data_IF_881970724522
#
_entry.id   IF_881970724522
#
_cell.length_a   1.000
_cell.length_b   1.000
_cell.length_c   1.000
_cell.angle_alpha   90.00
_cell.angle_beta   90.00
_cell.angle_gamma   90.00
#
_symmetry.space_group_name_H-M   'P 1'
#
loop_
_entity.id
_entity.type
_entity.pdbx_description
1 polymer ?
#
# COMPACT_ATOMS: atom_id res chain seq x y z
N UNK A 1 -24.54 -31.39 3.55
CA UNK A 1 -24.84 -30.22 3.23
C UNK A 1 -24.12 -29.23 3.68
N UNK A 2 -23.35 -28.34 2.51
CA UNK A 2 -21.93 -27.05 3.04
C UNK A 2 -22.73 -26.61 4.02
N UNK A 3 -22.73 -25.97 5.04
CA UNK A 3 -23.42 -24.81 5.87
C UNK A 3 -22.33 -23.96 5.36
N UNK A 4 -23.22 -23.15 4.39
CA UNK A 4 -22.94 -21.09 4.33
C UNK A 4 -22.90 -20.71 5.19
N UNK A 5 -21.54 -20.86 5.95
CA UNK A 5 -21.44 -19.93 7.26
C UNK A 5 -22.02 -18.76 6.62
N UNK A 6 -23.00 -17.82 7.53
CA UNK A 6 -23.77 -16.36 6.76
C UNK A 6 -22.31 -15.05 6.86
N UNK A 7 -22.17 -15.32 5.65
CA UNK A 7 -20.86 -14.15 5.72
C UNK A 7 -21.62 -13.08 6.45
N UNK A 8 -20.50 -12.40 7.73
CA UNK A 8 -20.75 -11.14 7.96
C UNK A 8 -21.59 -10.31 6.84
N UNK A 9 -22.26 -9.65 7.48
CA UNK A 9 -22.68 -8.63 6.98
C UNK A 9 -21.56 -7.49 6.68
N UNK A 10 -21.20 -6.87 5.46
CA UNK A 10 -19.79 -6.58 5.23
C UNK A 10 -19.92 -4.59 5.85
N UNK A 11 -19.58 -4.16 6.36
CA UNK A 11 -19.63 -2.97 6.44
C UNK A 11 -20.00 -1.81 5.22
N UNK A 12 -21.18 -0.84 5.56
CA UNK A 12 -21.25 0.29 4.39
C UNK A 12 -19.83 0.90 3.74
N UNK A 13 -19.18 0.98 4.45
CA UNK A 13 -17.95 1.91 3.85
C UNK A 13 -16.62 1.37 4.39
N UNK A 14 -15.74 1.45 3.22
CA UNK A 14 -14.16 0.58 3.81
C UNK A 14 -13.31 1.99 3.22
N UNK A 15 -12.10 1.72 3.69
CA UNK A 15 -11.04 2.57 3.26
C UNK A 15 -9.98 2.11 3.07
N UNK A 16 -9.24 2.11 2.52
CA UNK A 16 -7.35 1.90 1.83
C UNK A 16 -6.83 2.58 2.44
N UNK A 17 -5.75 1.99 3.76
CA UNK A 17 -4.79 2.60 4.22
C UNK A 17 -3.26 1.56 3.80
N UNK A 18 -2.35 1.77 3.17
CA UNK A 18 -1.25 1.05 2.97
C UNK A 18 0.05 1.89 2.71
N UNK A 19 0.80 1.63 4.01
CA UNK A 19 3.01 1.44 3.96
C UNK A 19 3.53 0.78 3.13
N UNK A 20 4.64 0.61 2.73
CA UNK A 20 5.06 -0.01 1.65
C UNK A 20 6.55 0.15 1.19
N UNK A 21 8.07 -0.73 1.38
CA UNK A 21 8.97 -0.62 1.06
C UNK A 21 9.13 -0.94 -0.11
N UNK A 22 8.26 -0.60 -1.34
CA UNK A 22 8.23 -0.89 -3.26
C UNK A 22 6.89 -0.63 -3.55
N UNK A 23 7.48 0.37 -4.53
CA UNK A 23 6.88 0.98 -5.20
C UNK A 23 5.37 -0.09 -6.41
N UNK A 24 5.77 -1.25 -6.18
CA UNK A 24 4.22 -2.57 -6.77
C UNK A 24 3.80 -2.75 -6.15
N UNK A 25 4.04 -2.82 -4.62
CA UNK A 25 2.99 -3.43 -3.66
C UNK A 25 1.23 -2.79 -3.09
N UNK A 26 1.04 -1.88 -3.50
CA UNK A 26 0.11 -1.06 -3.34
C UNK A 26 -1.13 -1.96 -4.53
N UNK A 27 -0.99 -2.20 -5.44
CA UNK A 27 -1.49 -2.42 -6.30
C UNK A 27 -2.16 -3.96 -6.06
N UNK A 28 -1.99 -4.92 -5.62
CA UNK A 28 -2.33 -6.53 -6.03
C UNK A 28 -3.34 -6.62 -4.69
N UNK A 29 -3.05 -6.74 -3.69
CA UNK A 29 -4.21 -6.63 -2.88
C UNK A 29 -5.50 -5.79 -2.39
N UNK A 30 -5.25 -4.53 -2.91
CA UNK A 30 -6.49 -4.13 -3.42
C UNK A 30 -7.51 -4.32 -4.51
N UNK A 31 -6.45 -4.76 -5.43
CA UNK A 31 -7.67 -5.81 -6.73
C UNK A 31 -8.42 -6.29 -6.36
N UNK A 32 -8.14 -7.39 -5.70
CA UNK A 32 -8.98 -8.53 -5.45
C UNK A 32 -10.34 -7.94 -3.75
N UNK A 33 -9.57 -7.44 -2.89
CA UNK A 33 -10.74 -6.91 -1.90
C UNK A 33 -11.56 -5.87 -2.78
N UNK A 34 -11.26 -4.69 -3.18
CA UNK A 34 -11.87 -4.20 -4.42
C UNK A 34 -13.34 -4.31 -5.21
N UNK A 35 -13.07 -6.39 -5.48
CA UNK A 35 -13.71 -7.28 -6.37
C UNK A 35 -14.86 -7.21 -5.58
N UNK A 36 -14.52 -7.86 -4.04
CA UNK A 36 -15.67 -8.06 -3.18
C UNK A 36 -16.42 -6.87 -2.93
N UNK A 37 -15.74 -5.73 -2.49
CA UNK A 37 -16.42 -5.00 -1.97
C UNK A 37 -17.74 -4.05 -2.97
N UNK A 38 -16.90 -4.06 -4.23
CA UNK A 38 -18.08 -3.88 -5.62
C UNK A 38 -19.52 -4.94 -5.65
N UNK A 39 -19.10 -5.95 -5.35
CA UNK A 39 -20.12 -6.75 -5.50
C UNK A 39 -21.48 -6.98 -3.89
N UNK A 40 -21.12 -6.24 -3.19
CA UNK A 40 -22.08 -5.91 -2.36
C UNK A 40 -22.24 -5.04 -1.97
N UNK A 41 -22.09 -3.82 -2.96
CA UNK A 41 -22.45 -2.50 -2.79
C UNK A 41 -22.05 -1.73 -1.61
N UNK A 42 -20.80 -2.07 -1.52
CA UNK A 42 -20.29 -1.09 -0.51
C UNK A 42 -19.60 0.15 -1.19
N UNK A 43 -18.98 1.12 -0.31
CA UNK A 43 -18.51 2.09 -0.68
C UNK A 43 -16.85 2.08 -0.36
N UNK A 44 -16.15 2.47 -1.22
CA UNK A 44 -14.77 3.05 -1.02
C UNK A 44 -14.52 4.62 -0.85
N UNK A 45 -14.49 4.74 0.58
CA UNK A 45 -14.41 6.48 1.32
C UNK A 45 -13.20 7.12 1.35
N UNK A 46 -12.11 5.99 1.33
CA UNK A 46 -10.56 6.92 1.30
C UNK A 46 -9.67 5.41 1.31
N UNK A 47 -8.93 6.89 0.77
CA UNK A 47 -7.28 5.77 0.20
C UNK A 47 -5.95 6.52 0.24
N UNK A 48 -4.87 6.00 0.98
CA UNK A 48 -4.06 6.20 1.46
C UNK A 48 -2.68 5.50 1.33
N UNK A 49 -1.52 5.73 0.08
CA UNK A 49 -0.68 4.97 0.01
C UNK A 49 0.04 6.14 0.26
N UNK A 50 1.44 5.29 0.73
CA UNK A 50 2.96 5.81 1.46
C UNK A 50 3.90 4.54 1.07
N UNK A 51 4.62 4.74 0.20
CA UNK A 51 6.02 4.44 0.01
C UNK A 51 7.20 5.15 1.22
N UNK A 52 7.76 4.34 1.76
CA UNK A 52 8.79 4.47 2.46
C UNK A 52 10.77 3.84 2.55
N UNK A 53 11.07 4.45 2.58
CA UNK A 53 12.30 4.59 2.46
C UNK A 53 12.45 3.40 3.61
N UNK A 54 13.45 2.37 3.81
CA UNK A 54 13.60 1.10 4.60
C UNK A 54 14.90 1.47 5.31
N UNK A 55 14.61 2.75 6.30
CA UNK A 55 15.72 3.54 7.25
C UNK A 55 16.49 2.06 8.37
N UNK A 56 15.78 1.26 8.72
CA UNK A 56 16.03 0.07 9.46
C UNK A 56 16.95 -0.82 9.19
N UNK A 57 17.33 -0.61 7.77
CA UNK A 57 18.44 -1.54 6.91
C UNK A 57 20.00 -0.66 6.70
N UNK A 58 20.81 -1.27 7.77
CA UNK A 58 22.30 -1.05 7.11
C UNK A 58 22.72 -0.47 6.04
N UNK A 59 22.83 -0.02 5.29
CA UNK A 59 23.77 0.39 3.91
C UNK A 59 24.30 -1.28 3.27
N UNK A 60 25.05 -1.57 4.01
CA UNK A 60 25.97 -2.57 3.28
C UNK A 60 25.11 -4.33 3.91
N UNK A 61 23.58 -3.97 4.14
CA UNK A 61 22.87 -5.37 4.07
C UNK A 61 22.26 -5.17 2.80
N UNK A 62 21.65 -3.52 2.71
CA UNK A 62 21.23 -3.52 1.20
C UNK A 62 21.66 -3.63 -0.09
N UNK A 63 22.91 -3.14 -0.20
CA UNK A 63 23.91 -3.05 -1.30
C UNK A 63 24.01 -4.94 -1.49
N UNK A 64 24.23 -6.21 -0.18
CA UNK A 64 24.21 -7.31 -0.21
C UNK A 64 22.98 -7.66 -0.72
N UNK A 65 22.01 -7.39 -0.76
CA UNK A 65 20.73 -7.99 -0.86
C UNK A 65 20.45 -7.31 -2.49
N UNK A 66 20.80 -6.18 -3.34
CA UNK A 66 20.98 -5.78 -4.48
C UNK A 66 22.16 -6.55 -5.02
N UNK A 67 23.26 -7.06 -4.27
CA UNK A 67 24.74 -8.24 -5.09
C UNK A 67 23.91 -9.28 -5.43
N UNK A 68 23.02 -9.99 -4.76
CA UNK A 68 22.00 -11.42 -5.07
C UNK A 68 21.02 -10.89 -5.92
N UNK A 69 20.80 -9.99 -6.32
CA UNK A 69 19.51 -9.91 -7.67
C UNK A 69 20.12 -10.03 -9.12
N UNK A 70 19.77 -10.76 -10.07
CA UNK A 70 20.14 -10.74 -11.80
C UNK A 70 20.05 -9.15 -11.60
N UNK A 71 21.10 -8.72 -12.83
CA UNK A 71 21.45 -7.77 -13.41
C UNK A 71 20.07 -6.91 -14.02
N UNK A 72 19.37 -7.11 -14.60
CA UNK A 72 17.96 -6.31 -15.00
C UNK A 72 17.36 -6.14 -13.65
N UNK A 73 17.20 -6.69 -12.54
CA UNK A 73 16.46 -6.70 -11.79
C UNK A 73 16.89 -5.89 -10.50
N UNK A 74 18.43 -6.07 -10.69
CA UNK A 74 18.92 -5.11 -9.55
C UNK A 74 19.03 -3.32 -9.98
N UNK A 75 19.15 -3.22 -11.57
CA UNK A 75 19.20 -1.95 -12.01
C UNK A 75 17.46 -1.34 -11.67
N UNK A 76 16.71 -2.12 -11.94
CA UNK A 76 14.98 -1.56 -11.52
C UNK A 76 15.49 -1.13 -10.33
N UNK A 77 15.72 -2.28 -9.04
CA UNK A 77 16.16 -2.09 -7.26
C UNK A 77 16.74 -0.89 -7.21
N UNK A 78 17.80 -0.60 -8.24
CA UNK A 78 18.12 0.71 -7.17
C UNK A 78 17.83 2.24 -7.73
N UNK A 79 17.20 2.11 -9.21
CA UNK A 79 15.97 2.83 -9.88
C UNK A 79 14.90 3.13 -8.69
N UNK A 80 14.48 2.05 -7.93
CA UNK A 80 13.12 2.52 -7.15
C UNK A 80 13.54 2.91 -6.12
N UNK A 81 15.18 2.50 -5.32
CA UNK A 81 15.94 2.62 -3.98
C UNK A 81 15.68 4.15 -4.33
N UNK A 82 16.31 5.04 -5.08
CA UNK A 82 16.51 6.23 -5.86
C UNK A 82 15.19 7.11 -5.46
N UNK A 83 13.95 6.87 -5.73
CA UNK A 83 12.98 7.46 -6.00
C UNK A 83 12.61 7.25 -4.33
N UNK A 84 12.42 6.30 -3.43
CA UNK A 84 11.95 6.15 -2.10
C UNK A 84 12.61 7.08 -1.39
N UNK A 85 14.06 7.13 -1.75
CA UNK A 85 14.94 8.07 -0.58
C UNK A 85 14.20 9.01 0.23
N UNK A 86 14.23 9.41 1.26
CA UNK A 86 13.72 10.49 1.52
C UNK A 86 11.99 10.60 2.32
N UNK A 87 11.84 9.36 1.50
CA UNK A 87 10.05 9.07 2.23
C UNK A 87 9.91 8.58 2.90
N UNK A 88 9.41 8.13 4.24
CA UNK A 88 7.79 9.77 3.63
C UNK A 88 8.22 10.96 4.39
N UNK A 89 8.00 11.92 3.40
CA UNK A 89 8.37 13.48 3.24
C UNK A 89 7.21 13.86 4.01
N UNK A 90 7.23 15.62 3.24
CA UNK A 90 6.07 16.56 3.42
C UNK A 90 5.00 16.05 2.37
N UNK A 91 4.91 15.69 1.52
CA UNK A 91 3.45 15.21 0.73
C UNK A 91 2.92 14.25 0.92
N UNK A 92 3.80 12.84 1.20
CA UNK A 92 3.12 12.42 2.15
C UNK A 92 2.76 12.31 3.74
N UNK A 93 3.05 13.56 4.26
CA UNK A 93 2.10 13.94 5.01
C UNK A 93 0.86 14.40 5.04
N UNK A 94 0.99 15.63 3.70
CA UNK A 94 -0.52 16.46 3.33
C UNK A 94 -1.38 15.14 2.45
N UNK A 95 -0.53 14.06 2.31
CA UNK A 95 -1.21 13.13 1.47
C UNK A 95 -2.51 12.28 2.96
N UNK A 96 -1.68 11.93 3.60
CA UNK A 96 -2.07 11.40 4.87
C UNK A 96 -2.97 12.70 6.10
N UNK A 97 -3.05 13.72 6.02
CA UNK A 97 -4.06 14.80 6.32
C UNK A 97 -5.49 14.45 5.51
N UNK A 98 -5.05 14.75 3.80
CA UNK A 98 -6.09 14.62 3.03
C UNK A 98 -6.80 13.31 2.97
N UNK A 99 -6.44 12.07 3.29
CA UNK A 99 -7.07 10.79 3.65
C UNK A 99 -7.65 10.82 4.92
N UNK A 100 -7.24 11.57 5.96
CA UNK A 100 -7.75 11.89 7.39
C UNK A 100 -9.54 12.66 7.13
N UNK A 101 -9.01 13.53 6.29
CA UNK A 101 -10.31 14.49 6.05
C UNK A 101 -11.36 13.74 5.28
N UNK A 102 -11.31 13.10 4.34
CA UNK A 102 -11.70 12.08 3.78
C UNK A 102 -12.57 10.79 4.36
N UNK A 103 -12.00 10.43 5.26
CA UNK A 103 -12.79 9.40 6.18
C UNK A 103 -14.16 9.99 6.85
N UNK A 104 -13.68 11.45 7.74
CA UNK A 104 -14.38 12.21 8.54
C UNK A 104 -15.50 12.42 7.85
N UNK A 105 -15.78 13.11 6.50
CA UNK A 105 -16.61 13.74 5.60
C UNK A 105 -17.53 12.77 4.99
N UNK A 106 -16.88 11.86 4.98
CA UNK A 106 -17.85 10.73 4.11
C UNK A 106 -18.34 9.51 5.46
N UNK A 107 -18.11 9.62 6.74
CA UNK A 107 -18.02 8.61 7.74
C UNK A 107 -19.75 9.00 7.94
#
# INVERSE_FOLDING_TARGET
TMIKKAVPELPAKFAYFCTHASLKLFQEPFKRITGVIKKHDCEIIGKFDCVGENLGIPLDTQLAMLDNLPEAQREKAIKDMEKMKGRPNEVDFENAKSFAISLVKNL
#
